data_IF_814702982165
#
_entry.id   IF_814702982165
#
_cell.length_a   1.000
_cell.length_b   1.000
_cell.length_c   1.000
_cell.angle_alpha   90.00
_cell.angle_beta   90.00
_cell.angle_gamma   90.00
#
_symmetry.space_group_name_H-M   'P 1'
#
loop_
_entity.id
_entity.type
_entity.pdbx_description
1 polymer ?
#
# COMPACT_ATOMS: atom_id res chain seq x y z
N UNK A 1 55.75 8.02 4.38
CA UNK A 1 54.84 7.20 4.00
C UNK A 1 53.75 6.60 4.76
N UNK A 2 52.25 6.99 4.42
CA UNK A 2 51.19 6.50 4.86
C UNK A 2 49.92 7.43 3.71
N UNK A 3 50.03 6.35 2.70
CA UNK A 3 48.17 6.59 2.00
C UNK A 3 47.09 6.09 2.45
N UNK A 4 46.58 6.99 2.28
CA UNK A 4 44.96 7.01 2.54
C UNK A 4 44.32 6.25 1.55
N UNK A 5 43.51 5.41 2.27
CA UNK A 5 42.45 4.58 0.90
C UNK A 5 41.29 5.53 0.91
N UNK A 6 41.16 5.29 -0.36
CA UNK A 6 40.28 6.25 -1.27
C UNK A 6 38.54 5.33 -0.58
N UNK A 7 37.78 6.15 -0.02
CA UNK A 7 36.37 5.33 0.26
C UNK A 7 35.90 5.00 -0.96
N UNK A 8 35.40 4.09 -1.52
CA UNK A 8 34.36 3.88 -2.42
C UNK A 8 33.07 4.51 -2.61
N UNK A 9 33.11 5.70 -3.90
CA UNK A 9 31.63 5.43 -4.15
C UNK A 9 30.16 4.87 -3.80
N UNK A 10 29.29 4.76 -3.13
CA UNK A 10 28.33 3.99 -2.82
C UNK A 10 27.64 4.17 -4.39
N UNK A 11 27.03 3.08 -4.85
CA UNK A 11 26.35 2.77 -6.08
C UNK A 11 25.44 4.39 -6.53
N UNK A 12 25.04 4.81 -7.06
CA UNK A 12 24.17 6.11 -7.25
C UNK A 12 22.86 5.26 -6.80
N UNK A 13 22.07 5.40 -6.19
CA UNK A 13 20.29 4.38 -5.70
C UNK A 13 19.73 5.52 -7.28
N UNK A 14 19.04 4.47 -8.16
CA UNK A 14 17.83 5.11 -9.07
C UNK A 14 16.88 5.99 -8.04
N UNK A 15 16.77 6.70 -8.72
CA UNK A 15 15.73 7.62 -8.27
C UNK A 15 14.12 6.80 -7.98
N UNK A 16 13.60 6.80 -7.00
CA UNK A 16 11.98 6.48 -6.79
C UNK A 16 11.33 6.80 -8.20
N UNK A 17 10.53 6.12 -8.80
CA UNK A 17 9.62 6.51 -9.56
C UNK A 17 8.01 6.14 -8.71
N UNK A 18 7.56 7.39 -9.29
CA UNK A 18 6.18 7.40 -8.23
C UNK A 18 5.50 7.38 -9.59
N UNK A 19 4.47 6.36 -9.63
CA UNK A 19 3.22 5.58 -10.06
C UNK A 19 1.92 6.89 -9.36
N UNK A 20 0.61 6.89 -10.26
CA UNK A 20 -0.43 7.36 -9.99
C UNK A 20 -1.67 6.21 -9.35
N UNK A 21 -2.51 6.53 -8.83
CA UNK A 21 -3.53 5.35 -8.76
C UNK A 21 -4.19 4.72 -9.44
N UNK A 22 -4.32 5.92 -10.96
CA UNK A 22 -5.00 5.35 -12.33
C UNK A 22 -4.33 4.07 -13.17
N UNK A 23 -3.13 4.51 -12.94
CA UNK A 23 -1.75 3.44 -13.05
C UNK A 23 -1.95 2.08 -12.77
N UNK A 24 -2.42 2.28 -11.74
CA UNK A 24 -2.32 0.42 -11.18
C UNK A 24 -3.48 -0.61 -11.82
N UNK A 25 -2.48 -1.96 -11.79
CA UNK A 25 -3.09 -2.86 -12.38
C UNK A 25 -3.49 -4.16 -11.73
N UNK A 26 -4.16 -5.23 -11.94
CA UNK A 26 -3.80 -6.32 -10.98
C UNK A 26 -3.09 -6.90 -11.19
N UNK A 27 -2.63 -7.22 -10.20
CA UNK A 27 -1.22 -8.53 -10.22
C UNK A 27 -0.12 -7.83 -10.39
N UNK A 28 0.05 -6.25 -10.42
CA UNK A 28 1.33 -5.44 -10.86
C UNK A 28 1.70 -5.52 -8.95
N UNK A 29 3.26 -5.09 -8.31
CA UNK A 29 3.84 -4.92 -7.11
C UNK A 29 4.88 -3.84 -7.67
N UNK A 30 5.39 -3.74 -6.46
CA UNK A 30 6.87 -2.79 -6.38
C UNK A 30 6.20 -1.01 -7.18
N UNK A 31 4.96 -0.90 -6.96
CA UNK A 31 4.75 0.49 -6.52
C UNK A 31 5.26 1.46 -5.73
N UNK A 32 5.48 2.66 -6.18
CA UNK A 32 5.83 4.07 -5.19
C UNK A 32 4.72 5.25 -5.36
N UNK A 33 3.72 5.60 -4.19
CA UNK A 33 3.22 6.46 -4.72
C UNK A 33 2.40 7.42 -3.30
N UNK A 34 2.48 8.02 -3.42
CA UNK A 34 1.66 9.40 -2.86
C UNK A 34 0.28 9.71 -2.78
N UNK A 35 -0.11 9.42 -1.55
CA UNK A 35 -2.20 9.44 -1.25
C UNK A 35 -1.91 9.81 0.04
N UNK A 36 -3.19 10.07 -0.36
CA UNK A 36 -4.14 11.43 0.97
C UNK A 36 -5.25 10.28 1.48
N UNK A 37 -5.82 9.87 2.80
CA UNK A 37 -6.11 9.05 3.64
C UNK A 37 -8.11 10.19 3.16
N UNK A 38 -8.77 9.35 2.95
CA UNK A 38 -10.31 9.58 2.88
C UNK A 38 -10.71 9.78 4.51
N UNK A 39 -10.82 8.01 4.52
CA UNK A 39 -11.25 7.60 5.53
C UNK A 39 -10.66 6.17 6.35
N UNK A 40 -10.94 5.82 7.30
CA UNK A 40 -10.46 4.79 7.71
C UNK A 40 -11.04 4.00 8.33
N UNK A 41 -11.39 2.62 8.52
CA UNK A 41 -12.23 1.76 9.08
C UNK A 41 -11.78 0.64 9.74
N UNK A 42 -11.93 0.71 10.72
CA UNK A 42 -10.89 -0.57 11.35
C UNK A 42 -11.48 -1.67 11.00
N UNK A 43 -10.98 -2.91 10.91
CA UNK A 43 -11.78 -4.20 10.62
C UNK A 43 -11.35 -4.87 11.88
N UNK A 44 -12.86 -5.69 12.85
CA UNK A 44 -12.68 -5.84 14.18
C UNK A 44 -11.63 -8.03 12.91
N UNK A 45 -10.87 -8.00 14.35
CA UNK A 45 -10.26 -9.11 13.74
C UNK A 45 -10.72 -10.24 13.99
N UNK A 46 -11.62 -11.04 12.84
CA UNK A 46 -12.41 -12.25 12.74
C UNK A 46 -11.24 -12.91 13.10
N UNK A 47 -11.43 -13.81 13.86
CA UNK A 47 -10.28 -15.24 14.37
C UNK A 47 -10.65 -16.02 13.16
N UNK A 48 -9.26 -16.87 12.85
CA UNK A 48 -9.42 -17.02 11.84
C UNK A 48 -10.44 -18.29 11.74
N UNK A 49 -11.27 -18.14 10.70
CA UNK A 49 -12.39 -19.33 10.21
C UNK A 49 -11.72 -20.51 9.91
N UNK A 50 -11.33 -21.34 10.27
CA UNK A 50 -10.20 -22.17 9.67
C UNK A 50 -9.31 -22.54 10.63
N UNK A 51 -9.88 -23.56 11.72
CA UNK A 51 -8.93 -24.64 12.23
C UNK A 51 -7.79 -24.62 13.19
N UNK A 52 -6.73 -23.36 12.80
CA UNK A 52 -5.48 -23.20 13.65
C UNK A 52 -5.99 -21.84 14.59
N UNK A 53 -6.23 -22.57 16.23
CA UNK A 53 -5.73 -21.77 17.58
C UNK A 53 -4.76 -20.71 16.97
N UNK A 54 -4.81 -19.29 17.58
CA UNK A 54 -4.21 -18.72 17.71
C UNK A 54 -2.47 -19.15 18.28
N UNK A 55 -1.66 -18.97 17.43
CA UNK A 55 -0.57 -19.64 17.90
C UNK A 55 0.20 -18.63 19.21
N UNK A 56 0.51 -19.64 20.36
CA UNK A 56 1.09 -19.36 21.75
C UNK A 56 1.76 -18.12 21.20
N UNK A 57 1.45 -16.38 21.44
CA UNK A 57 2.44 -15.67 21.79
C UNK A 57 1.65 -14.43 20.26
N UNK A 58 0.73 -15.13 19.15
CA UNK A 58 0.55 -14.28 18.33
C UNK A 58 -0.74 -13.15 18.56
N UNK A 59 0.04 -12.08 18.55
CA UNK A 59 -1.42 -10.94 19.16
C UNK A 59 -2.00 -10.93 18.01
N UNK A 60 -3.30 -10.74 17.62
CA UNK A 60 -4.64 -10.58 16.77
C UNK A 60 -4.31 -9.20 15.91
N UNK A 61 -3.58 -9.71 14.74
CA UNK A 61 -3.26 -9.15 13.42
C UNK A 61 -4.60 -7.38 13.57
N UNK A 62 -4.02 -6.28 14.32
CA UNK A 62 -4.80 -5.14 13.42
C UNK A 62 -4.97 -4.68 12.23
N UNK A 63 -6.04 -4.67 11.95
CA UNK A 63 -6.59 -4.40 9.98
C UNK A 63 -7.40 -3.27 10.29
N UNK A 64 -6.94 -1.92 9.20
CA UNK A 64 -7.93 -1.53 9.16
C UNK A 64 -7.96 -1.18 6.95
N UNK A 65 -9.41 -1.29 6.65
CA UNK A 65 -9.52 -0.81 5.83
C UNK A 65 -9.59 0.81 5.21
N UNK A 66 -8.40 1.53 4.62
CA UNK A 66 -8.22 2.77 4.45
C UNK A 66 -8.88 3.17 3.23
N UNK A 67 -9.71 4.11 2.91
CA UNK A 67 -9.56 4.83 1.36
C UNK A 67 -8.74 5.96 1.26
N UNK A 68 -7.82 5.55 0.20
CA UNK A 68 -6.79 6.04 0.36
C UNK A 68 -6.54 6.79 -1.66
N UNK A 69 -6.45 7.96 -2.06
CA UNK A 69 -6.12 8.30 -3.14
C UNK A 69 -5.05 9.51 -3.48
N UNK A 70 -5.23 9.52 -5.16
CA UNK A 70 -4.70 11.25 -5.20
C UNK A 70 -5.21 11.80 -6.47
N UNK A 71 -5.05 12.66 -7.20
CA UNK A 71 -5.84 13.63 -7.97
C UNK A 71 -6.44 12.76 -9.49
N UNK A 72 -5.67 11.42 -9.37
CA UNK A 72 -6.45 10.60 -10.52
C UNK A 72 -7.19 9.43 -10.03
N UNK A 73 -7.28 9.24 -8.54
CA UNK A 73 -8.35 7.81 -8.52
C UNK A 73 -8.08 7.92 -6.77
N UNK A 74 -9.52 6.75 -5.84
CA UNK A 74 -9.07 6.46 -4.74
C UNK A 74 -9.18 4.66 -5.39
N UNK A 75 -8.45 4.28 -3.97
CA UNK A 75 -8.24 2.78 -3.98
C UNK A 75 -8.53 2.27 -2.32
N UNK A 76 -9.06 1.16 -1.90
CA UNK A 76 -8.29 0.60 -0.69
C UNK A 76 -7.47 0.19 -0.46
N UNK A 77 -6.51 0.74 0.59
CA UNK A 77 -5.69 0.31 1.39
C UNK A 77 -6.30 -0.93 1.97
N UNK A 78 -5.35 -1.72 2.52
CA UNK A 78 -5.25 -2.49 3.96
C UNK A 78 -4.28 -2.35 5.06
N UNK A 79 -3.83 -1.36 6.08
CA UNK A 79 -3.35 -0.96 6.68
C UNK A 79 -2.74 -2.27 7.65
N UNK A 80 -1.88 -2.48 7.98
CA UNK A 80 -1.77 -3.99 9.17
C UNK A 80 -1.24 -2.82 10.14
N UNK A 81 -1.20 -3.50 11.48
CA UNK A 81 -0.41 -3.13 12.97
C UNK A 81 -0.43 -1.36 12.79
N UNK A 82 1.28 -1.03 13.26
CA UNK A 82 1.28 0.02 13.02
C UNK A 82 0.79 1.41 12.10
N UNK A 83 0.55 0.46 11.07
CA UNK A 83 0.34 1.41 9.60
C UNK A 83 -1.81 2.13 10.10
N UNK A 84 -2.11 1.32 11.09
CA UNK A 84 -3.59 1.77 11.19
C UNK A 84 -3.72 3.05 11.92
N UNK A 85 -2.43 3.60 13.12
CA UNK A 85 -2.08 4.45 13.84
C UNK A 85 -1.55 5.34 13.25
N UNK A 86 -1.01 5.30 12.05
CA UNK A 86 -0.34 6.23 10.86
C UNK A 86 -1.13 6.83 10.11
N UNK A 87 -2.38 6.12 9.41
CA UNK A 87 -3.37 6.53 8.16
C UNK A 87 -4.53 6.79 8.42
N UNK A 88 -4.49 7.91 9.21
CA UNK A 88 -5.40 9.14 10.03
C UNK A 88 -6.24 9.36 8.73
N UNK A 89 -7.48 9.26 8.30
CA UNK A 89 -8.49 10.88 7.70
C UNK A 89 -7.40 11.74 7.56
N UNK A 90 -7.23 12.45 6.51
CA UNK A 90 -6.66 13.89 6.36
C UNK A 90 -4.98 13.74 5.79
N UNK A 91 -4.35 12.35 6.50
CA UNK A 91 -2.85 12.43 6.59
C UNK A 91 -2.56 12.21 5.04
N UNK A 92 -1.25 12.77 4.39
CA UNK A 92 -0.70 12.11 3.69
C UNK A 92 -0.13 11.52 3.82
N UNK A 93 0.17 10.26 3.29
CA UNK A 93 1.69 9.17 3.24
C UNK A 93 2.32 9.16 1.54
N UNK A 94 2.98 8.59 1.88
CA UNK A 94 4.14 7.84 0.79
C UNK A 94 3.95 6.22 0.90
N UNK A 95 3.76 5.11 0.53
CA UNK A 95 3.45 4.45 0.01
C UNK A 95 4.97 3.59 -0.63
N UNK A 96 5.64 2.81 -0.21
CA UNK A 96 6.50 2.38 -1.15
C UNK A 96 7.19 1.11 -1.05
N UNK A 97 7.28 0.23 -2.39
CA UNK A 97 7.05 -1.48 -2.31
C UNK A 97 5.83 -1.48 -2.49
N UNK A 98 4.70 -0.96 -2.81
CA UNK A 98 3.12 -1.55 -2.40
C UNK A 98 2.92 -2.36 -3.80
N UNK A 99 1.88 -3.20 -3.47
CA UNK A 99 1.61 -4.29 -4.12
C UNK A 99 -0.19 -4.10 -4.53
N UNK A 100 -0.90 -4.78 -5.28
CA UNK A 100 -1.98 -5.03 -5.48
C UNK A 100 -1.94 -6.12 -5.34
N UNK A 101 -3.17 -5.96 -4.29
CA UNK A 101 -4.18 -7.78 -3.98
C UNK A 101 -5.10 -7.81 -4.69
N UNK A 102 -5.76 -9.02 -4.73
CA UNK A 102 -6.95 -9.15 -5.51
C UNK A 102 -7.43 -9.76 -4.77
N UNK A 103 -9.06 -8.78 -4.42
CA UNK A 103 -9.81 -9.33 -3.34
C UNK A 103 -11.30 -9.78 -3.49
N UNK A 104 -11.83 -10.98 -3.75
CA UNK A 104 -13.03 -10.91 -4.29
C UNK A 104 -13.42 -10.24 -5.66
N UNK A 105 -12.52 -10.41 -6.80
CA UNK A 105 -12.29 -10.25 -7.82
C UNK A 105 -11.99 -8.13 -8.20
N UNK A 106 -12.04 -7.52 -7.14
CA UNK A 106 -11.77 -6.36 -7.22
C UNK A 106 -10.09 -5.99 -6.64
N UNK A 107 -9.66 -4.61 -6.59
CA UNK A 107 -8.10 -4.66 -6.74
C UNK A 107 -8.03 -3.97 -5.09
N UNK A 108 -7.04 -3.62 -4.42
CA UNK A 108 -6.63 -3.08 -3.03
C UNK A 108 -5.22 -3.49 -3.21
N UNK A 109 -4.99 -2.05 -2.58
CA UNK A 109 -3.53 -2.21 -1.64
C UNK A 109 -3.01 -2.17 -0.61
N UNK A 110 -1.94 -3.03 -1.14
CA UNK A 110 -1.23 -3.38 0.55
C UNK A 110 0.38 -2.97 0.25
N UNK A 111 1.06 -3.09 1.45
CA UNK A 111 2.66 -2.63 1.24
C UNK A 111 2.92 -3.94 1.83
N UNK A 112 3.92 -4.34 0.76
CA UNK A 112 4.60 -5.33 0.97
C UNK A 112 5.85 -6.08 2.01
N UNK A 113 6.30 -6.62 2.50
CA UNK A 113 6.91 -7.10 3.78
C UNK A 113 8.80 -6.02 3.66
N UNK A 114 8.52 -5.87 2.25
CA UNK A 114 9.80 -5.01 2.28
C UNK A 114 9.60 -3.68 2.19
N UNK A 115 8.26 -3.16 1.88
CA UNK A 115 8.01 -2.24 1.45
C UNK A 115 7.42 -0.75 3.20
N UNK A 116 7.26 0.01 3.14
CA UNK A 116 6.94 1.25 3.79
C UNK A 116 6.43 1.93 3.81
N UNK A 117 5.77 2.42 4.70
CA UNK A 117 4.69 3.61 4.73
C UNK A 117 5.09 5.28 5.72
N UNK A 118 5.52 5.77 4.83
CA UNK A 118 6.15 7.40 5.33
C UNK A 118 5.00 8.48 5.20
N UNK A 119 4.13 8.55 6.84
CA UNK A 119 3.44 9.74 6.67
C UNK A 119 4.60 11.03 6.57
N UNK A 120 3.87 11.79 5.26
CA UNK A 120 4.56 13.47 5.04
C UNK A 120 3.51 14.29 5.22
N UNK A 121 4.40 15.30 4.49
CA UNK A 121 3.68 16.42 5.23
C UNK A 121 2.34 16.55 4.08
N UNK A 122 0.83 17.97 4.25
CA UNK A 122 -0.28 17.87 3.56
C UNK A 122 -0.19 17.70 2.33
N UNK A 123 0.07 16.87 1.21
CA UNK A 123 0.04 17.38 -0.29
C UNK A 123 -1.05 18.19 -0.85
N UNK A 124 -0.91 19.07 -1.74
CA UNK A 124 -1.47 20.01 -2.31
C UNK A 124 -2.39 19.46 -3.45
N UNK A 125 -2.76 18.46 -3.16
CA UNK A 125 -3.67 17.99 -4.19
C UNK A 125 -5.18 17.62 -3.61
N UNK A 126 -6.10 17.58 -4.41
CA UNK A 126 -7.68 17.34 -4.00
C UNK A 126 -8.00 16.19 -4.70
N UNK A 127 -7.68 14.84 -3.95
CA UNK A 127 -8.54 13.55 -4.21
C UNK A 127 -9.54 13.06 -5.14
N UNK A 128 -9.28 12.86 -6.28
CA UNK A 128 -10.78 12.26 -6.94
C UNK A 128 -10.99 11.32 -6.40
N UNK A 129 -12.61 11.15 -5.64
CA UNK A 129 -13.31 10.24 -4.76
C UNK A 129 -14.27 9.66 -6.26
N UNK A 130 -14.17 10.20 -7.70
CA UNK A 130 -15.33 9.78 -8.55
C UNK A 130 -14.57 8.51 -8.70
N UNK A 131 -13.21 8.35 -9.34
CA UNK A 131 -12.46 6.98 -9.63
C UNK A 131 -12.26 6.05 -8.63
N UNK A 132 -13.15 4.80 -8.25
CA UNK A 132 -12.59 4.27 -7.47
C UNK A 132 -12.44 3.10 -7.70
N UNK A 133 -11.28 2.57 -7.96
CA UNK A 133 -10.06 1.40 -8.44
C UNK A 133 -10.97 0.06 -7.57
N UNK A 134 -11.10 0.24 -6.11
CA UNK A 134 -11.60 -1.00 -5.71
C UNK A 134 -12.86 -1.38 -5.90
N UNK A 135 -13.42 -0.68 -6.54
CA UNK A 135 -15.20 -1.50 -6.69
C UNK A 135 -15.03 -1.77 -8.53
N UNK A 136 -13.84 -1.17 -9.17
CA UNK A 136 -14.07 -2.33 -10.04
C UNK A 136 -13.70 -3.38 -10.02
N UNK A 137 -14.75 -4.75 -10.58
CA UNK A 137 -14.52 -5.82 -10.69
C UNK A 137 -13.30 -6.51 -11.97
N UNK A 138 -12.46 -7.78 -11.66
CA UNK A 138 -11.89 -7.96 -12.57
C UNK A 138 -12.27 -9.77 -12.63
N UNK A 139 -12.27 -10.58 -13.99
CA UNK A 139 -12.39 -11.47 -14.25
C UNK A 139 -11.07 -11.88 -14.77
N UNK A 140 -10.17 -12.75 -13.88
CA UNK A 140 -9.20 -13.55 -14.73
C UNK A 140 -9.14 -14.45 -16.07
N UNK A 141 -9.60 -14.37 -17.27
CA UNK A 141 -9.27 -14.40 -18.27
C UNK A 141 -8.24 -15.52 -18.84
N UNK A 142 -8.60 -16.97 -18.58
CA UNK A 142 -7.30 -17.60 -19.12
C UNK A 142 -7.92 -17.83 -20.50
N UNK A 143 -6.62 -17.34 -21.50
CA UNK A 143 -6.97 -17.78 -22.92
C UNK A 143 -6.02 -18.72 -23.39
N UNK A 144 -6.83 -20.17 -23.49
CA UNK A 144 -5.71 -20.82 -24.14
C UNK A 144 -5.35 -20.86 -25.50
N UNK A 145 -3.98 -21.49 -25.22
CA UNK A 145 -3.32 -21.08 -26.55
C UNK A 145 -4.09 -21.67 -27.70
#
# INVERSE_FOLDING_TARGET
>A
MATAAKGGEKPALRKPVFVKVDQLKPGTCGHTLTVKVVSANPVPARGRAGGGGPAVGSRPARIAECLVGDETGVIVFTARNEQVDMLKPGNTAILRNARIDMFKGSMRLAVDKWGRVEVTEPANFAVKEDNNLSLVEYELVNVPE
#
